data_IF_219000280151
#
_entry.id   IF_219000280151
#
_cell.length_a   1.000
_cell.length_b   1.000
_cell.length_c   1.000
_cell.angle_alpha   90.00
_cell.angle_beta   90.00
_cell.angle_gamma   90.00
#
_symmetry.space_group_name_H-M   'P 1'
#
loop_
_entity.id
_entity.type
_entity.pdbx_description
1 polymer ?
#
# COMPACT_ATOMS: atom_id res chain seq x y z
N UNK A 1 -40.50 7.70 19.15
CA UNK A 1 -40.17 7.57 20.32
C UNK A 1 -38.86 8.42 20.72
N UNK A 2 -39.08 10.09 19.87
CA UNK A 2 -39.01 10.91 21.40
C UNK A 2 -37.49 11.73 21.29
N UNK A 3 -37.09 12.53 20.34
CA UNK A 3 -36.63 14.14 20.47
C UNK A 3 -36.91 14.46 21.78
N UNK A 4 -35.77 14.22 22.43
CA UNK A 4 -35.01 15.24 23.58
C UNK A 4 -33.46 15.10 23.49
N UNK A 5 -32.74 16.06 23.34
CA UNK A 5 -32.19 17.73 23.55
C UNK A 5 -32.18 18.45 22.71
N UNK A 6 -32.98 19.36 22.47
CA UNK A 6 -32.66 20.44 23.20
C UNK A 6 -31.55 21.66 23.44
N UNK A 7 -31.33 22.09 22.33
CA UNK A 7 -30.99 24.23 22.45
C UNK A 7 -29.99 24.28 23.72
N UNK A 8 -29.18 25.39 22.88
CA UNK A 8 -28.47 26.19 23.40
C UNK A 8 -27.48 26.26 24.20
N UNK A 9 -26.66 26.63 23.44
CA UNK A 9 -25.48 27.35 23.72
C UNK A 9 -24.17 27.87 22.33
N UNK A 10 -25.01 29.36 22.26
CA UNK A 10 -24.06 30.46 21.54
C UNK A 10 -23.39 30.64 23.22
N UNK A 11 -22.09 30.68 23.02
CA UNK A 11 -20.91 31.42 23.97
C UNK A 11 -20.03 32.19 22.35
N UNK A 12 -20.48 33.17 22.15
CA UNK A 12 -20.17 34.15 21.40
C UNK A 12 -18.33 34.48 22.15
N UNK A 13 -17.00 34.53 21.43
CA UNK A 13 -16.05 35.40 20.94
C UNK A 13 -14.66 35.34 21.91
N UNK A 14 -13.56 35.43 21.23
CA UNK A 14 -12.29 35.75 22.21
C UNK A 14 -11.65 34.87 21.78
N UNK A 15 -10.81 34.19 20.88
CA UNK A 15 -9.36 34.18 21.42
C UNK A 15 -8.43 35.16 19.69
N UNK A 16 -8.29 36.09 19.69
CA UNK A 16 -7.30 36.72 18.74
C UNK A 16 -5.85 36.13 19.16
N UNK A 17 -5.67 34.63 18.82
CA UNK A 17 -4.37 33.98 18.77
C UNK A 17 -3.72 33.55 17.95
N UNK A 18 -2.54 34.43 17.35
CA UNK A 18 -1.85 33.51 16.10
C UNK A 18 -1.49 32.07 15.88
N UNK A 19 -2.00 31.64 14.73
CA UNK A 19 -1.33 30.70 13.90
C UNK A 19 -0.97 30.43 12.63
N UNK A 20 -0.14 30.20 11.63
CA UNK A 20 -0.41 30.31 10.08
C UNK A 20 -1.35 28.79 10.87
N UNK A 21 -1.95 29.35 9.33
CA UNK A 21 -2.67 27.88 8.35
C UNK A 21 -1.93 27.08 8.52
N UNK A 22 -1.27 25.97 8.52
CA UNK A 22 -0.76 24.66 8.49
C UNK A 22 -1.59 23.82 8.03
N UNK A 23 -2.19 23.86 6.32
CA UNK A 23 -2.86 22.93 5.57
C UNK A 23 -1.91 21.80 6.13
N UNK A 24 -1.59 21.25 7.07
CA UNK A 24 -1.58 19.65 6.83
C UNK A 24 -2.37 19.43 5.91
N UNK A 25 -2.62 19.22 5.03
CA UNK A 25 -3.13 18.25 3.76
C UNK A 25 -2.45 16.86 4.68
N UNK A 26 -3.30 16.21 5.15
CA UNK A 26 -2.63 14.84 5.10
C UNK A 26 -3.68 14.05 3.26
N UNK A 27 -3.18 14.31 2.66
CA UNK A 27 -2.73 13.88 1.39
C UNK A 27 -2.74 12.27 1.45
N UNK A 28 -3.97 11.65 1.19
CA UNK A 28 -4.39 10.35 2.07
C UNK A 28 -3.80 10.02 -0.06
N UNK A 29 -2.56 9.95 -0.31
CA UNK A 29 -2.13 9.19 -1.94
C UNK A 29 -2.75 8.20 -1.83
N UNK A 30 -3.89 7.91 -2.71
CA UNK A 30 -4.64 6.79 -3.34
C UNK A 30 -3.69 5.70 -3.98
N UNK A 31 -3.22 4.97 -4.03
CA UNK A 31 -2.30 2.99 -4.41
C UNK A 31 -2.40 4.18 -5.90
N UNK A 32 -1.17 4.20 -6.36
CA UNK A 32 -0.94 4.27 -7.56
C UNK A 32 -1.29 2.95 -8.69
N UNK A 33 -2.38 3.59 -9.66
CA UNK A 33 -2.72 2.16 -10.13
C UNK A 33 -0.79 2.01 -10.76
N UNK A 34 -0.86 0.66 -10.47
CA UNK A 34 0.49 -0.31 -10.83
C UNK A 34 1.34 -0.67 -9.95
N UNK A 35 1.22 -0.37 -8.27
CA UNK A 35 2.03 -1.06 -7.62
C UNK A 35 1.30 -2.46 -7.46
N UNK A 36 2.23 -3.37 -8.48
CA UNK A 36 1.66 -4.81 -8.71
C UNK A 36 3.00 -5.09 -7.36
N UNK A 37 2.17 -5.90 -6.08
CA UNK A 37 2.50 -6.55 -5.05
C UNK A 37 3.62 -7.81 -5.76
N UNK A 38 5.12 -7.45 -6.01
CA UNK A 38 5.59 -8.90 -6.31
C UNK A 38 5.95 -9.16 -5.18
N UNK A 39 5.63 -10.85 -5.38
CA UNK A 39 5.80 -11.77 -4.70
C UNK A 39 7.41 -12.43 -4.39
N UNK A 40 7.78 -12.77 -3.25
CA UNK A 40 9.22 -12.84 -3.06
C UNK A 40 9.08 -14.63 -2.79
N UNK A 41 10.23 -14.52 -3.46
CA UNK A 41 10.82 -16.48 -3.29
C UNK A 41 12.03 -16.13 -2.83
N UNK A 42 12.66 -16.95 -2.00
CA UNK A 42 14.18 -16.60 -1.05
C UNK A 42 14.68 -18.23 -2.20
N UNK A 43 14.18 -18.99 -2.74
CA UNK A 43 14.93 -19.95 -3.52
C UNK A 43 13.75 -20.85 -4.43
N UNK A 44 14.43 -21.65 -5.23
CA UNK A 44 13.44 -22.11 -5.86
C UNK A 44 12.41 -23.04 -5.54
N UNK A 45 12.89 -23.55 -4.70
CA UNK A 45 12.31 -25.16 -3.81
C UNK A 45 10.82 -23.98 -3.44
N UNK A 46 10.75 -22.68 -2.88
CA UNK A 46 9.45 -22.17 -2.65
C UNK A 46 8.62 -21.94 -3.34
N UNK A 47 9.17 -21.80 -4.96
CA UNK A 47 8.62 -22.09 -6.09
C UNK A 47 7.84 -22.85 -6.75
N UNK A 48 8.70 -24.14 -6.23
CA UNK A 48 7.99 -25.54 -6.80
C UNK A 48 7.21 -25.72 -5.06
N UNK A 49 7.14 -25.25 -4.31
CA UNK A 49 6.10 -25.77 -3.31
C UNK A 49 4.92 -24.81 -3.51
N UNK A 50 5.04 -23.69 -4.12
CA UNK A 50 3.51 -23.13 -4.64
C UNK A 50 3.52 -23.89 -5.97
N UNK A 51 3.83 -24.39 -6.78
CA UNK A 51 3.88 -24.58 -8.03
C UNK A 51 3.70 -23.65 -8.90
N UNK A 52 4.60 -22.52 -9.08
CA UNK A 52 5.09 -21.68 -9.58
C UNK A 52 5.60 -21.74 -10.94
N UNK A 53 6.63 -22.80 -11.20
CA UNK A 53 7.34 -23.30 -11.64
C UNK A 53 7.09 -23.67 -13.13
N UNK A 54 7.50 -23.51 -14.13
CA UNK A 54 8.66 -22.52 -14.26
C UNK A 54 8.23 -20.98 -14.07
N UNK A 55 8.69 -20.17 -13.97
CA UNK A 55 8.73 -18.53 -13.34
C UNK A 55 9.24 -17.26 -14.64
N UNK A 56 8.59 -17.17 -15.50
CA UNK A 56 9.11 -16.06 -16.49
C UNK A 56 9.35 -14.88 -16.13
N UNK A 57 10.46 -13.92 -16.78
CA UNK A 57 10.72 -12.67 -16.64
C UNK A 57 9.00 -11.86 -16.78
N UNK A 58 8.99 -11.03 -15.72
CA UNK A 58 7.73 -10.28 -15.57
C UNK A 58 6.86 -10.78 -15.44
N UNK A 59 7.21 -11.88 -14.63
CA UNK A 59 5.56 -12.65 -13.47
C UNK A 59 6.15 -12.26 -12.21
N UNK A 60 4.92 -12.04 -11.65
CA UNK A 60 5.19 -11.97 -10.00
C UNK A 60 5.53 -13.11 -9.56
N UNK A 61 6.62 -12.56 -8.87
CA UNK A 61 7.57 -13.84 -8.14
C UNK A 61 8.74 -13.92 -8.97
N UNK A 62 9.08 -13.43 -10.00
CA UNK A 62 10.37 -13.41 -10.63
C UNK A 62 11.53 -12.69 -10.17
N UNK A 63 12.40 -13.30 -9.81
CA UNK A 63 13.36 -12.59 -9.60
C UNK A 63 15.16 -13.27 -9.98
N UNK A 64 15.95 -11.93 -10.48
CA UNK A 64 17.00 -12.37 -10.99
C UNK A 64 17.85 -13.35 -10.08
N UNK A 65 17.79 -14.23 -8.92
CA UNK A 65 18.20 -14.61 -7.84
C UNK A 65 18.08 -16.10 -8.39
N UNK A 66 16.72 -16.21 -8.73
CA UNK A 66 16.12 -17.50 -9.08
C UNK A 66 16.51 -18.27 -10.85
N UNK A 67 17.06 -17.65 -11.04
CA UNK A 67 17.69 -17.77 -12.84
C UNK A 67 19.14 -17.42 -12.65
N UNK A 68 19.61 -19.13 -13.01
CA UNK A 68 20.83 -19.15 -12.75
C UNK A 68 21.69 -18.68 -13.71
N UNK A 69 21.32 -19.28 -15.19
CA UNK A 69 21.94 -18.57 -16.24
C UNK A 69 21.29 -17.11 -17.13
N UNK A 70 20.33 -16.78 -16.16
CA UNK A 70 19.63 -15.18 -16.77
C UNK A 70 18.73 -15.13 -18.17
N UNK A 71 18.37 -16.68 -18.63
CA UNK A 71 17.45 -16.86 -19.76
C UNK A 71 16.31 -15.81 -19.73
N UNK A 72 15.97 -16.02 -18.66
CA UNK A 72 14.73 -15.51 -18.59
C UNK A 72 13.59 -16.35 -17.82
N UNK A 73 14.02 -17.39 -17.84
CA UNK A 73 13.21 -18.74 -17.15
C UNK A 73 13.77 -18.95 -15.96
N UNK A 74 12.80 -19.06 -14.83
CA UNK A 74 13.49 -19.40 -13.25
C UNK A 74 13.02 -20.20 -13.06
N UNK A 75 14.22 -21.52 -12.28
CA UNK A 75 13.88 -22.60 -11.43
C UNK A 75 13.71 -23.94 -12.44
N UNK A 76 13.88 -24.09 -13.59
CA UNK A 76 14.02 -24.97 -14.13
C UNK A 76 15.07 -26.41 -13.79
#
# INVERSE_FOLDING_TARGET
MTVVAKTLGAVLFAAAGLAPSAVVGTAYAAPLPGATQVKYYENCDAVRADGADPLHKGQDGYAAHLDRDDDGIACE
#
